data_IF_054812847528
#
_entry.id   IF_054812847528
#
_cell.length_a   1.000
_cell.length_b   1.000
_cell.length_c   1.000
_cell.angle_alpha   90.00
_cell.angle_beta   90.00
_cell.angle_gamma   90.00
#
_symmetry.space_group_name_H-M   'P 1'
#
loop_
_entity.id
_entity.type
_entity.pdbx_description
1 polymer ?
#
# COMPACT_ATOMS: atom_id res chain seq x y z
N UNK A 1 -7.25 -33.60 -8.18
CA UNK A 1 -8.26 -34.47 -7.07
C UNK A 1 -8.76 -33.76 -6.35
N UNK A 2 -10.41 -33.39 -7.40
CA UNK A 2 -11.53 -32.33 -6.35
C UNK A 2 -11.75 -33.46 -5.27
N UNK A 3 -12.06 -32.66 -4.28
CA UNK A 3 -12.43 -33.17 -2.81
C UNK A 3 -13.80 -33.38 -2.35
N UNK A 4 -14.07 -34.00 -3.77
CA UNK A 4 -15.77 -33.67 -3.38
C UNK A 4 -15.71 -35.43 -3.91
N UNK A 5 -16.71 -36.14 -3.02
CA UNK A 5 -17.25 -37.70 -3.04
C UNK A 5 -18.54 -37.64 -3.98
N UNK A 6 -18.29 -37.16 -5.24
CA UNK A 6 -19.48 -36.64 -6.36
C UNK A 6 -18.75 -38.17 -7.16
N UNK A 7 -20.55 -38.41 -7.81
CA UNK A 7 -20.43 -39.71 -9.23
C UNK A 7 -19.80 -39.39 -9.81
N UNK A 8 -19.06 -39.81 -10.92
CA UNK A 8 -18.04 -39.97 -12.24
C UNK A 8 -19.11 -39.47 -12.88
N UNK A 9 -20.55 -39.57 -12.77
CA UNK A 9 -21.21 -39.41 -14.06
C UNK A 9 -22.14 -37.82 -13.98
N UNK A 10 -21.76 -37.25 -12.35
CA UNK A 10 -21.95 -35.75 -12.19
C UNK A 10 -20.80 -34.81 -12.51
N UNK A 11 -19.84 -35.64 -12.22
CA UNK A 11 -18.40 -34.75 -12.95
C UNK A 11 -18.26 -35.00 -14.05
N UNK A 12 -18.60 -35.66 -15.13
CA UNK A 12 -18.74 -35.71 -16.60
C UNK A 12 -19.76 -34.47 -17.19
N UNK A 13 -20.99 -34.07 -16.30
CA UNK A 13 -22.04 -33.42 -16.45
C UNK A 13 -21.52 -31.68 -15.89
N UNK A 14 -20.82 -31.74 -14.87
CA UNK A 14 -20.30 -30.33 -14.60
C UNK A 14 -19.13 -30.23 -15.01
N UNK A 15 -18.67 -30.72 -15.72
CA UNK A 15 -17.47 -30.74 -16.96
C UNK A 15 -17.63 -30.20 -18.16
N UNK A 16 -18.56 -30.67 -18.96
CA UNK A 16 -19.15 -30.07 -19.43
C UNK A 16 -19.56 -28.52 -20.05
N UNK A 17 -19.79 -28.14 -19.06
CA UNK A 17 -19.83 -27.04 -18.83
C UNK A 17 -18.78 -25.84 -19.00
N UNK A 18 -18.89 -24.71 -19.31
CA UNK A 18 -18.39 -23.30 -19.76
C UNK A 18 -18.16 -22.18 -18.43
N UNK A 19 -18.46 -23.04 -17.48
CA UNK A 19 -18.33 -22.72 -15.81
C UNK A 19 -16.73 -22.10 -15.47
N UNK A 20 -16.35 -21.35 -15.02
CA UNK A 20 -15.18 -21.49 -13.79
C UNK A 20 -14.72 -22.23 -12.82
N UNK A 21 -13.65 -22.89 -12.28
CA UNK A 21 -13.04 -23.75 -11.77
C UNK A 21 -13.67 -23.57 -9.99
N UNK A 22 -14.04 -22.20 -10.26
CA UNK A 22 -14.36 -22.09 -8.53
C UNK A 22 -16.25 -22.20 -8.60
N UNK A 23 -16.97 -22.01 -9.61
CA UNK A 23 -18.27 -22.42 -9.42
C UNK A 23 -18.33 -23.32 -9.66
N UNK A 24 -17.66 -24.09 -10.82
CA UNK A 24 -17.60 -25.45 -11.10
C UNK A 24 -17.92 -26.32 -9.42
N UNK A 25 -16.59 -26.46 -8.01
CA UNK A 25 -16.43 -26.46 -7.27
C UNK A 25 -17.89 -26.07 -5.76
N UNK A 26 -18.16 -24.88 -6.26
CA UNK A 26 -19.29 -24.53 -5.59
C UNK A 26 -20.68 -25.53 -5.91
N UNK A 27 -20.89 -25.99 -7.46
CA UNK A 27 -21.72 -26.75 -7.84
C UNK A 27 -21.19 -28.08 -7.24
N UNK A 28 -20.54 -28.90 -6.84
CA UNK A 28 -19.77 -30.14 -6.49
C UNK A 28 -20.49 -29.89 -5.09
N UNK A 29 -19.87 -29.04 -4.53
CA UNK A 29 -20.16 -29.13 -2.81
C UNK A 29 -21.86 -28.88 -2.51
N UNK A 30 -22.68 -28.09 -3.27
CA UNK A 30 -24.68 -27.89 -3.19
C UNK A 30 -25.03 -29.24 -3.62
N UNK A 31 -24.48 -29.74 -5.22
CA UNK A 31 -24.81 -31.31 -5.21
C UNK A 31 -24.80 -32.27 -4.26
N UNK A 32 -23.54 -32.32 -3.62
CA UNK A 32 -23.23 -33.20 -2.53
C UNK A 32 -23.94 -32.89 -1.04
N UNK A 33 -23.75 -31.70 -0.71
CA UNK A 33 -24.83 -31.46 0.24
C UNK A 33 -26.41 -31.71 0.19
N UNK A 34 -26.72 -31.91 -0.97
CA UNK A 34 -28.28 -31.98 -1.05
C UNK A 34 -28.33 -33.05 -1.33
N UNK A 35 -27.73 -33.89 -1.98
CA UNK A 35 -27.70 -34.98 -2.17
C UNK A 35 -28.68 -35.55 -3.79
N UNK A 36 -28.71 -34.85 -4.54
CA UNK A 36 -29.11 -34.90 -5.75
C UNK A 36 -28.78 -35.78 -6.88
N UNK A 37 -29.35 -36.33 -7.68
CA UNK A 37 -29.44 -37.34 -8.24
C UNK A 37 -28.71 -36.94 -9.80
N UNK A 38 -28.11 -37.11 -10.79
CA UNK A 38 -27.59 -36.75 -12.16
C UNK A 38 -28.22 -36.02 -13.03
N UNK A 39 -29.37 -36.14 -13.23
CA UNK A 39 -30.48 -35.20 -13.95
C UNK A 39 -31.05 -34.11 -13.41
N UNK A 40 -30.86 -33.83 -11.96
CA UNK A 40 -31.15 -32.88 -11.15
C UNK A 40 -29.86 -32.04 -11.34
N UNK A 41 -28.85 -32.36 -10.89
CA UNK A 41 -27.46 -31.60 -11.10
C UNK A 41 -26.97 -31.62 -12.56
N UNK A 42 -27.09 -31.63 -13.63
CA UNK A 42 -26.97 -31.75 -14.82
C UNK A 42 -28.47 -30.40 -15.13
N UNK A 43 -29.33 -30.09 -14.62
CA UNK A 43 -30.29 -29.07 -14.64
C UNK A 43 -29.89 -28.09 -13.83
N UNK A 44 -28.91 -28.16 -12.93
CA UNK A 44 -28.55 -27.32 -12.04
C UNK A 44 -27.18 -26.55 -12.82
N UNK A 45 -26.69 -27.46 -12.85
CA UNK A 45 -25.10 -26.71 -13.50
C UNK A 45 -25.48 -26.07 -15.06
N UNK A 46 -26.48 -26.34 -15.84
CA UNK A 46 -27.47 -25.68 -17.28
C UNK A 46 -27.90 -24.65 -16.66
N UNK A 47 -28.31 -24.67 -15.23
CA UNK A 47 -29.50 -23.14 -15.05
C UNK A 47 -27.87 -22.41 -14.44
N UNK A 48 -27.25 -22.64 -14.03
CA UNK A 48 -26.31 -21.63 -13.26
C UNK A 48 -25.32 -21.41 -14.60
N UNK A 49 -25.24 -22.40 -15.69
CA UNK A 49 -24.11 -21.96 -16.79
C UNK A 49 -25.14 -20.77 -17.88
N UNK A 50 -26.78 -21.18 -18.22
CA UNK A 50 -27.22 -20.26 -18.39
C UNK A 50 -27.33 -18.35 -17.63
N UNK A 51 -27.28 -18.98 -16.41
CA UNK A 51 -27.59 -17.25 -15.53
C UNK A 51 -25.85 -16.86 -16.00
N UNK A 52 -24.95 -17.65 -16.14
CA UNK A 52 -23.23 -16.97 -16.01
C UNK A 52 -23.17 -16.22 -17.35
N UNK A 53 -23.42 -17.06 -18.25
CA UNK A 53 -23.68 -16.61 -19.76
C UNK A 53 -24.38 -15.12 -20.15
N UNK A 54 -25.86 -15.06 -19.08
CA UNK A 54 -26.39 -14.06 -19.84
C UNK A 54 -25.72 -12.72 -18.62
N UNK A 55 -25.13 -13.22 -17.43
CA UNK A 55 -24.72 -11.96 -17.05
C UNK A 55 -23.52 -11.33 -17.29
N UNK A 56 -23.13 -11.54 -18.33
CA UNK A 56 -21.42 -11.88 -18.77
C UNK A 56 -21.66 -9.76 -18.74
N UNK A 57 -20.43 -8.87 -19.32
CA UNK A 57 -20.66 -7.88 -19.69
C UNK A 57 -20.68 -7.72 -21.51
N UNK A 58 -21.84 -7.12 -21.97
CA UNK A 58 -22.16 -6.56 -23.16
C UNK A 58 -20.44 -6.45 -23.57
N UNK A 59 -20.27 -7.25 -24.94
CA UNK A 59 -19.00 -6.15 -25.75
C UNK A 59 -19.13 -4.59 -25.82
N UNK A 60 -18.24 -3.79 -25.90
CA UNK A 60 -18.17 -2.40 -26.26
C UNK A 60 -18.78 -1.56 -25.49
N UNK A 61 -18.94 -2.10 -24.38
CA UNK A 61 -19.82 -1.04 -22.62
C UNK A 61 -18.21 -0.38 -22.26
N UNK A 62 -19.01 1.31 -21.94
CA UNK A 62 -17.72 1.81 -21.33
C UNK A 62 -17.39 1.40 -19.76
N UNK A 63 -16.53 0.60 -19.56
CA UNK A 63 -16.38 -0.31 -18.42
C UNK A 63 -15.43 0.86 -17.73
N UNK A 64 -13.93 1.56 -18.35
CA UNK A 64 -13.45 2.37 -17.81
C UNK A 64 -14.60 3.92 -17.57
N UNK A 65 -15.56 4.40 -18.37
CA UNK A 65 -16.10 5.76 -17.57
C UNK A 65 -17.32 5.00 -16.58
N UNK A 66 -17.39 3.74 -16.66
CA UNK A 66 -18.25 3.47 -15.82
C UNK A 66 -17.53 3.20 -14.13
N UNK A 67 -16.15 2.60 -14.35
CA UNK A 67 -15.53 2.28 -13.11
C UNK A 67 -14.78 3.92 -12.80
N UNK A 68 -14.84 4.70 -13.19
CA UNK A 68 -14.57 5.92 -12.91
C UNK A 68 -15.38 6.62 -11.81
N UNK A 69 -16.92 6.55 -12.51
CA UNK A 69 -17.84 7.38 -12.25
C UNK A 69 -17.76 6.40 -10.82
N UNK A 70 -18.10 5.30 -10.86
CA UNK A 70 -18.80 4.35 -9.55
C UNK A 70 -17.06 4.79 -8.69
N UNK A 71 -16.11 5.04 -8.41
CA UNK A 71 -15.27 5.37 -7.55
C UNK A 71 -14.89 6.19 -7.29
N UNK A 72 -15.59 7.56 -8.12
CA UNK A 72 -15.21 8.65 -8.04
C UNK A 72 -17.09 9.97 -7.20
N UNK A 73 -17.62 8.57 -7.57
CA UNK A 73 -19.00 9.44 -6.73
C UNK A 73 -19.39 9.37 -5.04
N UNK A 74 -18.75 8.29 -4.48
CA UNK A 74 -18.64 7.97 -3.22
C UNK A 74 -17.81 9.03 -2.39
N UNK A 75 -16.61 9.27 -3.52
CA UNK A 75 -15.92 11.02 -3.08
C UNK A 75 -16.27 11.70 -2.74
N UNK A 76 -17.92 12.23 -2.65
CA UNK A 76 -18.67 13.23 -2.86
C UNK A 76 -19.27 13.01 -1.57
N UNK A 77 -19.58 11.48 -1.06
CA UNK A 77 -20.36 11.69 0.07
C UNK A 77 -18.98 11.31 1.51
N UNK A 78 -18.09 11.28 1.19
CA UNK A 78 -17.08 10.76 1.82
C UNK A 78 -17.11 12.37 2.77
N UNK A 79 -17.61 12.17 3.90
CA UNK A 79 -17.75 13.19 4.84
C UNK A 79 -16.44 13.02 5.66
N UNK A 80 -15.67 14.16 6.22
CA UNK A 80 -14.38 13.67 7.50
C UNK A 80 -15.43 13.08 8.84
N UNK A 81 -15.35 12.05 8.44
CA UNK A 81 -15.60 10.84 9.51
C UNK A 81 -14.26 10.68 10.20
N UNK A 82 -13.07 11.42 11.20
CA UNK A 82 -12.09 10.72 11.74
C UNK A 82 -13.02 9.78 12.39
N UNK A 83 -12.83 8.68 12.52
CA UNK A 83 -12.65 7.79 13.18
C UNK A 83 -11.91 7.83 13.94
N UNK A 84 -11.75 8.52 15.67
CA UNK A 84 -11.23 8.12 16.31
C UNK A 84 -11.65 6.53 16.89
N UNK A 85 -11.12 5.69 16.43
CA UNK A 85 -11.68 4.51 17.43
C UNK A 85 -11.35 4.43 18.90
N UNK A 86 -11.87 4.47 19.89
CA UNK A 86 -11.72 4.43 20.89
C UNK A 86 -11.09 3.71 21.76
N UNK A 87 -9.55 3.09 22.01
CA UNK A 87 -8.83 2.46 22.50
C UNK A 87 -7.13 3.22 22.20
N UNK A 88 -6.62 2.73 23.26
CA UNK A 88 -5.42 3.88 24.06
C UNK A 88 -3.98 3.14 22.87
N UNK A 89 -3.59 3.00 21.81
CA UNK A 89 -3.29 2.32 20.97
C UNK A 89 -3.13 2.63 19.41
N UNK A 90 -4.12 3.30 18.93
CA UNK A 90 -4.15 3.64 17.66
C UNK A 90 -2.63 4.53 17.05
N UNK A 91 -2.42 4.46 16.39
CA UNK A 91 -1.40 5.11 14.97
C UNK A 91 -1.93 5.72 14.07
N UNK A 92 -1.93 7.08 14.09
CA UNK A 92 -2.79 8.09 13.20
C UNK A 92 -2.82 7.95 11.67
N UNK A 93 -3.55 7.45 10.92
CA UNK A 93 -3.66 6.80 9.78
C UNK A 93 -4.55 7.68 8.68
N UNK A 94 -3.92 8.35 8.19
CA UNK A 94 -4.72 8.99 6.35
C UNK A 94 -5.92 8.00 5.81
N UNK A 95 -7.40 8.28 6.56
CA UNK A 95 -7.87 7.72 5.89
C UNK A 95 -9.04 8.41 5.33
N UNK A 96 -9.63 7.69 4.43
CA UNK A 96 -11.39 7.89 3.52
C UNK A 96 -10.31 9.10 2.23
N UNK A 97 -10.86 9.74 1.95
CA UNK A 97 -10.67 10.68 0.54
C UNK A 97 -9.34 10.86 0.15
N UNK A 98 -8.64 11.84 1.50
CA UNK A 98 -7.23 11.97 1.27
C UNK A 98 -6.82 10.83 0.87
N UNK A 99 -6.72 9.71 1.38
CA UNK A 99 -5.98 8.58 1.24
C UNK A 99 -6.56 7.80 -0.27
N UNK A 100 -7.35 7.38 -0.94
CA UNK A 100 -7.79 7.36 -1.80
C UNK A 100 -7.47 8.19 -3.31
N UNK A 101 -6.46 9.80 -2.95
CA UNK A 101 -6.21 10.42 -3.73
C UNK A 101 -5.29 10.18 -4.10
N UNK A 102 -4.04 10.07 -2.74
CA UNK A 102 -3.00 9.69 -2.25
C UNK A 102 -2.77 8.08 -3.51
N UNK A 103 -3.62 7.32 -3.83
CA UNK A 103 -3.02 5.79 -3.71
C UNK A 103 -3.54 6.08 -5.63
N UNK A 104 -4.56 6.73 -6.33
CA UNK A 104 -4.82 7.20 -7.36
C UNK A 104 -3.67 8.35 -8.08
N UNK A 105 -2.71 9.01 -7.52
CA UNK A 105 -2.32 9.73 -7.50
C UNK A 105 -0.96 9.25 -8.31
N UNK A 106 -0.56 7.72 -7.21
CA UNK A 106 0.59 7.12 -6.93
C UNK A 106 2.16 7.70 -6.36
N UNK A 107 1.36 8.52 -5.73
CA UNK A 107 2.22 9.19 -4.62
C UNK A 107 3.89 8.40 -3.95
N UNK A 108 4.72 8.84 -4.19
CA UNK A 108 6.19 8.05 -3.99
C UNK A 108 6.08 8.04 -2.22
N UNK A 109 5.49 8.54 -1.46
CA UNK A 109 5.74 8.64 0.04
C UNK A 109 4.21 9.14 0.63
N UNK A 110 3.63 8.12 1.37
CA UNK A 110 2.13 8.40 1.38
C UNK A 110 2.28 9.38 2.93
N UNK A 111 1.32 10.38 3.28
CA UNK A 111 1.21 11.66 4.18
C UNK A 111 1.44 10.40 5.44
N UNK A 112 1.19 9.36 5.65
CA UNK A 112 0.75 8.72 6.79
C UNK A 112 1.48 7.24 6.56
N UNK A 113 2.48 6.89 6.56
CA UNK A 113 3.33 5.38 5.84
C UNK A 113 3.09 4.50 7.30
N UNK A 114 2.83 3.68 7.07
CA UNK A 114 2.55 2.17 8.20
C UNK A 114 2.64 1.23 7.75
N UNK A 115 3.27 0.15 8.36
CA UNK A 115 3.41 -1.40 8.27
C UNK A 115 2.45 -2.42 9.33
N UNK A 116 2.02 -3.40 8.42
CA UNK A 116 1.36 -4.48 9.47
C UNK A 116 2.55 -5.91 9.64
N UNK A 117 3.66 -5.56 10.51
CA UNK A 117 4.30 -7.05 10.46
C UNK A 117 3.82 -7.87 11.48
N UNK A 118 3.80 -8.53 10.36
CA UNK A 118 3.46 -10.32 11.15
C UNK A 118 4.64 -10.93 11.63
N UNK A 119 4.81 -11.78 12.55
CA UNK A 119 6.08 -12.28 13.34
C UNK A 119 5.87 -13.97 12.96
N UNK A 120 6.48 -14.74 13.10
CA UNK A 120 7.20 -15.86 12.71
C UNK A 120 6.86 -16.92 13.76
N UNK A 121 5.92 -18.38 13.87
CA UNK A 121 5.55 -18.89 14.87
C UNK A 121 5.93 -18.48 16.03
N UNK A 122 7.82 -18.80 16.37
CA UNK A 122 8.06 -18.77 17.83
C UNK A 122 8.53 -17.65 18.46
N UNK A 123 7.79 -16.27 17.71
CA UNK A 123 7.69 -14.84 18.20
C UNK A 123 6.30 -14.31 18.79
N UNK A 124 5.42 -15.10 17.48
CA UNK A 124 4.38 -14.65 18.12
C UNK A 124 3.37 -15.58 18.68
N UNK A 125 3.84 -16.04 19.27
CA UNK A 125 3.15 -16.53 21.11
C UNK A 125 3.97 -15.72 22.24
N UNK A 126 4.81 -14.94 22.38
CA UNK A 126 5.77 -14.69 23.25
C UNK A 126 5.72 -13.22 23.21
N UNK A 127 5.04 -12.40 24.17
CA UNK A 127 5.59 -11.13 24.27
C UNK A 127 6.85 -10.57 24.34
N UNK A 128 7.89 -11.50 25.05
CA UNK A 128 8.73 -10.80 25.67
C UNK A 128 9.90 -10.67 23.93
N UNK A 129 9.80 -11.97 23.20
CA UNK A 129 10.47 -12.03 21.96
C UNK A 129 9.91 -10.79 21.07
N UNK A 130 8.65 -10.84 21.20
CA UNK A 130 8.08 -9.57 20.20
C UNK A 130 8.58 -8.20 20.41
N UNK A 131 8.95 -8.20 21.90
CA UNK A 131 9.52 -6.78 22.64
C UNK A 131 11.19 -7.06 21.73
N UNK A 132 11.61 -7.89 21.44
CA UNK A 132 13.20 -7.78 20.78
C UNK A 132 12.71 -7.57 19.29
N UNK A 133 12.18 -7.87 18.73
CA UNK A 133 11.79 -7.51 17.54
C UNK A 133 11.37 -6.21 17.09
N UNK A 134 10.28 -5.28 18.18
CA UNK A 134 10.29 -4.09 18.71
C UNK A 134 11.62 -3.37 18.32
N UNK A 135 12.43 -3.08 19.09
CA UNK A 135 13.75 -2.79 19.33
C UNK A 135 14.60 -2.72 18.43
N UNK A 136 14.43 -3.94 17.42
CA UNK A 136 15.04 -4.17 16.14
C UNK A 136 14.65 -2.74 15.44
N UNK A 137 13.46 -2.73 15.39
CA UNK A 137 12.46 -1.86 14.29
C UNK A 137 12.52 -0.73 14.48
N UNK A 138 12.06 -0.51 15.54
CA UNK A 138 12.03 1.00 16.22
C UNK A 138 13.28 2.05 16.34
N UNK A 139 12.79 3.36 15.44
CA UNK A 139 13.99 4.51 15.96
C UNK A 139 13.94 5.01 17.31
N UNK A 140 15.76 4.78 17.71
CA UNK A 140 16.10 5.04 19.37
C UNK A 140 16.33 6.38 19.05
N UNK A 141 16.20 7.50 18.92
CA UNK A 141 16.53 9.02 19.43
C UNK A 141 16.91 9.39 20.83
N UNK A 142 17.78 10.48 20.64
CA UNK A 142 18.09 10.52 22.10
C UNK A 142 16.80 10.59 23.03
N UNK A 143 16.04 11.72 22.89
CA UNK A 143 14.91 12.04 23.93
C UNK A 143 14.46 10.67 23.76
N UNK A 144 14.03 9.38 23.11
CA UNK A 144 13.90 8.22 24.29
C UNK A 144 15.17 7.70 25.20
N UNK A 145 16.60 8.31 25.04
CA UNK A 145 17.38 7.09 25.62
C UNK A 145 17.78 8.34 26.89
N UNK A 146 17.52 10.13 26.95
CA UNK A 146 17.84 10.30 28.36
C UNK A 146 17.39 11.97 28.03
N UNK A 147 17.76 12.86 28.82
CA UNK A 147 17.72 14.13 29.29
C UNK A 147 18.95 14.61 28.37
N UNK A 148 18.24 15.94 27.63
CA UNK A 148 19.39 16.94 26.94
C UNK A 148 19.29 18.39 28.06
N UNK A 149 20.13 18.56 28.59
CA UNK A 149 20.65 19.57 29.07
C UNK A 149 21.73 20.64 28.68
N UNK A 150 21.29 21.71 28.37
CA UNK A 150 22.31 23.08 27.66
C UNK A 150 22.75 23.57 28.72
N UNK A 151 24.24 23.61 28.99
CA UNK A 151 24.66 24.59 29.66
C UNK A 151 25.52 26.21 28.71
N UNK A 152 24.85 26.51 28.92
CA UNK A 152 25.20 28.31 28.17
C UNK A 152 26.37 29.09 28.55
N UNK A 153 26.73 29.20 29.84
CA UNK A 153 27.78 29.43 30.64
C UNK A 153 29.30 28.58 29.87
N UNK A 154 28.91 27.10 29.97
CA UNK A 154 30.56 26.49 29.42
C UNK A 154 30.63 26.18 27.85
N UNK A 155 29.14 26.60 27.20
CA UNK A 155 29.71 26.35 25.94
C UNK A 155 29.35 24.85 25.82
N UNK A 156 28.44 24.00 26.80
CA UNK A 156 28.24 22.34 26.61
C UNK A 156 26.99 22.04 26.88
N UNK A 157 27.03 20.91 25.87
CA UNK A 157 25.73 20.15 25.61
C UNK A 157 25.65 19.10 26.46
N UNK A 158 24.93 18.88 27.70
CA UNK A 158 25.13 17.83 28.44
C UNK A 158 23.88 16.19 28.16
N UNK A 159 24.26 15.53 27.89
CA UNK A 159 23.31 14.32 27.70
C UNK A 159 23.40 13.45 29.07
N UNK A 160 22.24 13.30 29.59
CA UNK A 160 22.27 12.40 30.87
C UNK A 160 21.50 11.16 30.36
N UNK A 161 22.02 9.91 30.22
CA UNK A 161 21.41 8.58 29.49
C UNK A 161 21.09 8.05 31.04
N UNK A 162 19.88 7.36 30.75
CA UNK A 162 18.76 6.36 31.88
C UNK A 162 19.34 4.70 31.58
N UNK A 163 20.16 4.76 32.54
CA UNK A 163 20.77 3.08 32.67
C UNK A 163 19.90 1.98 32.39
N UNK A 164 18.28 2.18 32.82
CA UNK A 164 17.27 1.59 32.98
C UNK A 164 16.70 1.16 31.40
N UNK A 165 16.42 2.57 30.53
CA UNK A 165 16.40 2.44 29.09
C UNK A 165 17.29 1.97 28.22
N UNK A 166 18.80 2.14 28.61
CA UNK A 166 19.65 1.36 27.48
C UNK A 166 19.96 0.07 27.74
N UNK A 167 19.63 -0.67 29.14
CA UNK A 167 19.59 -1.91 29.50
C UNK A 167 18.26 -2.52 28.78
N UNK A 168 16.96 -2.01 28.52
CA UNK A 168 15.83 -2.34 27.87
C UNK A 168 16.25 -2.68 26.19
N UNK A 169 16.79 -1.51 25.84
CA UNK A 169 16.72 -1.06 24.17
C UNK A 169 17.98 -2.11 23.76
N UNK A 170 19.06 -2.32 24.66
CA UNK A 170 20.73 -3.14 24.13
C UNK A 170 20.77 -4.43 25.12
N UNK A 171 20.39 -5.37 24.66
CA UNK A 171 19.98 -6.68 25.61
C UNK A 171 21.15 -7.69 25.75
N UNK A 172 21.98 -7.12 24.71
CA UNK A 172 23.00 -8.13 23.90
C UNK A 172 24.23 -7.67 25.01
N UNK A 173 24.64 -6.32 25.59
CA UNK A 173 25.56 -5.76 25.75
C UNK A 173 25.12 -5.07 27.33
N UNK A 174 25.25 -5.92 28.30
CA UNK A 174 25.30 -6.18 29.71
C UNK A 174 26.31 -5.07 30.16
N UNK A 175 26.89 -3.79 29.63
CA UNK A 175 27.83 -2.86 30.44
C UNK A 175 26.99 -1.36 29.41
N UNK A 176 26.68 -0.49 30.59
CA UNK A 176 26.39 0.55 30.11
C UNK A 176 27.89 1.70 29.69
N UNK A 177 28.64 1.51 29.95
CA UNK A 177 29.78 2.34 29.75
C UNK A 177 29.96 2.25 28.06
N UNK A 178 29.87 0.85 27.74
CA UNK A 178 30.13 0.41 26.09
C UNK A 178 29.01 0.89 25.36
N UNK A 179 27.76 0.75 26.10
CA UNK A 179 26.79 1.45 25.13
C UNK A 179 27.08 2.81 24.78
N UNK A 180 27.18 3.51 25.96
CA UNK A 180 27.63 5.35 25.74
C UNK A 180 28.67 5.86 25.07
N UNK A 181 29.68 4.47 25.13
CA UNK A 181 30.96 4.84 24.09
C UNK A 181 30.14 5.05 22.37
N UNK A 182 29.36 4.16 22.23
CA UNK A 182 28.78 3.61 20.90
C UNK A 182 27.79 5.13 20.44
N UNK A 183 27.21 5.34 21.80
CA UNK A 183 26.53 6.90 21.20
C UNK A 183 27.78 7.78 21.08
N UNK A 184 28.89 7.57 21.65
CA UNK A 184 29.38 9.00 21.81
C UNK A 184 30.10 8.60 20.36
N UNK A 185 30.62 7.55 19.95
CA UNK A 185 31.21 7.19 18.31
C UNK A 185 30.27 8.03 17.49
N UNK A 186 28.97 7.77 17.77
CA UNK A 186 28.18 8.13 17.26
C UNK A 186 27.86 9.53 16.84
N UNK A 187 27.82 10.05 18.09
CA UNK A 187 27.33 11.48 17.93
C UNK A 187 28.95 12.11 16.97
N UNK A 188 30.16 11.82 17.64
CA UNK A 188 31.44 12.57 17.31
C UNK A 188 31.44 12.23 15.00
N UNK A 189 30.85 11.34 15.00
CA UNK A 189 30.91 10.80 13.41
C UNK A 189 29.91 11.84 12.69
N UNK A 190 28.42 12.03 13.25
CA UNK A 190 27.32 12.67 12.62
C UNK A 190 27.69 14.13 12.97
N UNK A 191 28.60 14.45 14.03
CA UNK A 191 28.21 16.16 14.25
C UNK A 191 29.83 16.32 14.62
N UNK A 192 30.61 15.66 13.78
CA UNK A 192 32.15 16.18 13.58
C UNK A 192 33.10 16.99 15.00
N UNK A 193 31.92 16.59 16.39
CA UNK A 193 32.56 17.40 17.59
C UNK A 193 33.25 16.37 18.40
N UNK A 194 34.29 16.65 19.40
CA UNK A 194 34.53 15.96 20.49
C UNK A 194 34.63 15.65 21.47
N UNK A 195 33.68 14.41 22.04
CA UNK A 195 32.15 14.17 22.86
C UNK A 195 33.35 14.09 24.34
N UNK A 196 33.07 14.11 25.42
CA UNK A 196 33.56 13.76 26.22
C UNK A 196 32.95 12.77 27.42
N UNK A 197 32.99 11.38 27.22
CA UNK A 197 32.27 10.49 28.25
C UNK A 197 32.74 10.08 29.59
N UNK A 198 32.09 10.49 30.55
CA UNK A 198 31.83 10.24 32.15
C UNK A 198 30.63 8.98 32.50
N UNK A 199 30.68 8.07 32.61
CA UNK A 199 29.89 6.53 32.90
C UNK A 199 28.48 6.58 31.54
N UNK A 200 27.40 7.56 32.44
CA UNK A 200 26.19 7.45 30.92
C UNK A 200 25.80 9.05 30.78
N UNK A 201 26.99 10.22 31.09
CA UNK A 201 26.81 11.41 30.65
C UNK A 201 27.58 11.65 29.71
N UNK A 202 27.33 12.30 28.86
CA UNK A 202 27.85 12.66 27.22
C UNK A 202 28.01 14.32 27.76
N UNK A 203 29.13 15.01 27.49
CA UNK A 203 29.38 16.34 27.43
C UNK A 203 29.68 16.51 25.86
N UNK A 204 29.26 17.58 24.99
CA UNK A 204 30.19 18.13 23.76
C UNK A 204 30.05 19.62 23.14
N UNK A 205 30.53 20.36 22.68
CA UNK A 205 30.50 21.32 22.13
C UNK A 205 30.85 21.93 21.13
N UNK A 206 30.73 23.52 20.73
CA UNK A 206 31.47 23.82 19.31
C UNK A 206 32.75 23.69 19.72
N UNK A 207 33.49 23.88 18.72
CA UNK A 207 34.72 24.13 18.60
C UNK A 207 35.41 25.86 18.91
N UNK A 208 34.59 26.48 18.75
CA UNK A 208 34.16 28.09 18.55
C UNK A 208 33.28 28.13 19.26
N UNK A 209 33.44 29.26 20.71
CA UNK A 209 32.49 29.63 21.33
C UNK A 209 30.94 30.59 20.78
N UNK A 210 30.40 29.42 20.30
CA UNK A 210 29.23 30.45 19.63
C UNK A 210 27.53 30.01 20.02
N UNK A 211 26.81 30.62 20.20
CA UNK A 211 25.56 30.23 20.85
C UNK A 211 24.66 29.74 19.91
N UNK A 212 24.34 30.12 18.55
CA UNK A 212 24.45 29.52 17.40
C UNK A 212 24.45 28.18 17.02
N UNK A 213 25.85 28.13 17.23
CA UNK A 213 26.39 26.91 17.23
C UNK A 213 25.78 25.62 17.70
N UNK A 214 26.10 25.94 19.03
CA UNK A 214 25.41 25.24 20.19
C UNK A 214 23.78 25.05 19.79
N UNK A 215 23.30 25.82 19.67
CA UNK A 215 21.75 25.28 19.21
C UNK A 215 21.33 24.90 17.93
N UNK A 216 22.36 24.67 16.70
CA UNK A 216 22.40 23.85 15.89
C UNK A 216 22.76 22.51 16.39
N UNK A 217 23.74 22.35 16.85
CA UNK A 217 24.13 21.03 17.05
C UNK A 217 22.96 20.49 18.02
N UNK A 218 22.43 20.88 18.80
CA UNK A 218 21.10 20.21 19.85
C UNK A 218 20.11 19.79 19.11
N UNK A 219 19.69 20.75 17.81
CA UNK A 219 18.75 20.24 16.75
C UNK A 219 19.57 19.20 16.09
N UNK A 220 20.39 19.38 15.49
CA UNK A 220 21.20 18.14 14.67
C UNK A 220 21.34 16.52 15.57
N UNK A 221 21.49 16.65 16.64
CA UNK A 221 21.26 15.43 17.72
C UNK A 221 20.48 15.21 18.04
N UNK A 222 18.61 16.04 17.90
CA UNK A 222 17.93 15.15 17.84
C UNK A 222 17.27 14.80 16.60
N UNK A 223 17.51 14.62 15.30
CA UNK A 223 17.64 13.79 14.59
C UNK A 223 18.32 12.84 13.97
N UNK A 224 19.69 12.37 15.23
CA UNK A 224 19.96 11.64 15.01
C UNK A 224 19.58 10.00 15.81
N UNK A 225 19.85 9.21 14.72
CA UNK A 225 18.86 7.27 15.14
C UNK A 225 20.47 7.05 15.20
N UNK A 226 20.20 6.46 17.11
CA UNK A 226 21.19 5.70 17.30
C UNK A 226 20.84 4.21 17.22
N UNK A 227 19.91 3.51 16.86
CA UNK A 227 19.26 2.18 16.84
C UNK A 227 18.33 2.21 16.06
N UNK A 228 17.84 1.18 15.04
CA UNK A 228 16.76 1.14 14.46
C UNK A 228 16.56 1.56 13.58
N UNK A 229 15.36 0.98 12.89
CA UNK A 229 15.31 1.90 11.40
C UNK A 229 14.69 3.58 11.46
N UNK A 230 15.90 4.62 10.99
CA UNK A 230 15.61 6.08 10.75
C UNK A 230 13.69 6.35 10.32
N UNK A 231 13.27 5.67 9.59
CA UNK A 231 12.25 6.05 8.87
C UNK A 231 10.90 5.48 9.79
N UNK A 232 11.27 4.15 10.94
CA UNK A 232 10.15 3.88 11.61
C UNK A 232 10.33 4.68 13.33
N UNK A 233 9.23 4.97 13.44
CA UNK A 233 9.39 6.79 14.46
C UNK A 233 8.31 5.55 15.66
N UNK A 234 7.75 4.64 15.52
CA UNK A 234 7.21 3.99 16.74
C UNK A 234 6.42 2.63 16.02
N UNK A 235 6.24 1.66 17.20
CA UNK A 235 5.81 0.38 16.82
C UNK A 235 5.67 0.26 17.97
N UNK A 236 3.69 -0.46 17.67
CA UNK A 236 2.69 -0.96 18.52
C UNK A 236 2.71 -2.21 18.60
N UNK A 237 2.43 -2.92 19.78
CA UNK A 237 2.16 -4.39 19.68
C UNK A 237 0.82 -4.48 20.04
N UNK A 238 0.32 -5.64 18.98
CA UNK A 238 -1.37 -5.62 19.17
C UNK A 238 -0.83 -7.31 19.30
N UNK A 239 -2.15 -7.69 20.54
CA UNK A 239 -2.58 -8.96 19.99
C UNK A 239 -4.15 -9.37 18.88
N UNK A 240 -3.63 -10.16 18.04
CA UNK A 240 -5.10 -10.76 17.05
C UNK A 240 -5.23 -11.69 16.73
N UNK A 241 -6.80 -12.23 16.97
CA UNK A 241 -7.20 -13.33 17.15
C UNK A 241 -7.48 -13.79 15.51
N UNK A 242 -6.57 -14.77 15.63
CA UNK A 242 -6.57 -15.81 13.68
C UNK A 242 -6.95 -16.83 13.84
N UNK A 243 -7.92 -17.70 12.59
CA UNK A 243 -8.09 -18.82 12.55
C UNK A 243 -6.89 -19.85 13.01
N UNK A 244 -5.61 -19.52 13.33
CA UNK A 244 -4.84 -20.48 14.47
C UNK A 244 -4.30 -20.36 15.65
N UNK A 245 -5.52 -18.75 16.13
CA UNK A 245 -4.72 -18.47 17.46
C UNK A 245 -4.52 -17.42 17.77
N UNK A 246 -4.52 -16.97 19.00
CA UNK A 246 -4.06 -15.53 19.37
C UNK A 246 -2.57 -15.05 19.19
N UNK A 247 -2.09 -14.23 18.29
CA UNK A 247 -0.85 -13.93 17.61
C UNK A 247 -0.35 -12.58 18.11
N UNK A 248 0.49 -12.14 18.50
CA UNK A 248 0.89 -10.85 18.63
C UNK A 248 1.18 -10.24 17.07
N UNK A 249 1.27 -9.22 16.71
CA UNK A 249 1.29 -8.27 15.41
C UNK A 249 1.54 -6.73 15.66
N UNK A 250 3.10 -6.56 14.95
CA UNK A 250 3.67 -5.02 14.90
C UNK A 250 2.98 -3.95 14.22
N UNK A 251 2.52 -3.32 14.68
CA UNK A 251 1.75 -1.74 13.75
C UNK A 251 3.01 -0.92 13.93
N UNK A 252 3.62 -0.21 12.40
CA UNK A 252 4.38 0.61 12.61
C UNK A 252 3.98 1.81 12.46
N UNK A 253 4.66 3.04 12.77
CA UNK A 253 4.36 4.18 12.60
C UNK A 253 5.76 4.72 11.10
N UNK A 254 5.17 4.74 10.36
CA UNK A 254 6.63 5.06 9.51
C UNK A 254 6.50 3.41 8.58
N UNK A 255 7.81 3.73 7.33
CA UNK A 255 7.62 2.30 6.79
C UNK A 255 9.06 2.27 5.99
N UNK A 256 9.78 1.23 5.71
CA UNK A 256 11.03 0.82 5.34
C UNK A 256 10.42 -0.95 4.97
N UNK A 257 9.80 -0.98 4.16
CA UNK A 257 9.38 -2.53 4.16
C UNK A 257 10.59 -3.63 3.47
N UNK A 258 11.99 -2.62 3.01
CA UNK A 258 12.93 -4.00 2.36
C UNK A 258 13.97 -4.00 3.94
N UNK A 259 14.10 -2.90 4.96
CA UNK A 259 14.53 -3.73 6.12
C UNK A 259 14.76 -4.42 7.24
N UNK A 260 13.32 -4.60 6.97
CA UNK A 260 12.55 -5.11 7.82
C UNK A 260 12.03 -6.26 8.18
N UNK A 261 11.75 -6.92 6.44
CA UNK A 261 11.81 -8.20 5.94
C UNK A 261 12.97 -8.96 6.54
N UNK A 262 14.10 -8.05 6.68
CA UNK A 262 15.55 -8.83 6.74
C UNK A 262 16.04 -9.30 8.51
N UNK A 263 15.04 -8.47 9.21
CA UNK A 263 15.00 -8.86 10.55
C UNK A 263 14.65 -10.03 10.75
N UNK A 264 15.44 -10.59 11.58
CA UNK A 264 15.64 -12.02 12.09
C UNK A 264 14.50 -11.59 13.31
N UNK A 265 12.97 -12.56 13.05
CA UNK A 265 11.90 -12.98 13.40
C UNK A 265 10.70 -12.28 12.62
N UNK A 266 10.89 -11.58 12.01
CA UNK A 266 9.52 -10.99 11.01
C UNK A 266 9.26 -12.00 9.70
N UNK A 267 7.81 -12.64 10.27
CA UNK A 267 7.54 -13.59 8.84
C UNK A 267 7.11 -12.07 7.65
N UNK A 268 8.55 -12.74 6.49
CA UNK A 268 8.13 -11.95 5.54
C UNK A 268 7.18 -12.25 4.30
N UNK A 269 6.45 -13.74 4.75
CA UNK A 269 4.98 -14.33 3.99
C UNK A 269 4.07 -13.28 4.26
N UNK A 270 4.05 -12.55 5.30
CA UNK A 270 2.59 -12.12 5.81
C UNK A 270 2.79 -10.37 5.78
N UNK A 271 3.78 -10.15 6.08
CA UNK A 271 4.22 -9.06 6.36
C UNK A 271 3.70 -7.84 4.93
N UNK A 272 3.56 -6.98 5.43
CA UNK A 272 2.43 -5.85 4.51
C UNK A 272 2.64 -4.31 4.65
N UNK A 273 2.85 -3.61 3.66
CA UNK A 273 2.97 -2.03 4.44
C UNK A 273 1.48 -1.43 3.14
N UNK A 274 1.31 -0.08 3.60
CA UNK A 274 0.22 1.41 2.95
C UNK A 274 1.42 1.66 1.82
N UNK A 275 2.72 1.50 1.69
CA UNK A 275 3.00 2.25 0.46
C UNK A 275 3.68 1.62 -0.54
N UNK A 276 3.04 2.00 -1.54
CA UNK A 276 2.84 0.41 -2.76
C UNK A 276 4.25 1.06 -3.45
N UNK A 277 4.94 2.01 -3.50
CA UNK A 277 6.32 2.72 -4.12
C UNK A 277 7.24 1.52 -3.65
N UNK A 278 7.28 1.24 -2.13
CA UNK A 278 8.00 -0.07 -1.22
C UNK A 278 8.11 -1.25 -1.83
N UNK A 279 6.13 -1.56 -1.89
CA UNK A 279 6.35 -2.71 -2.02
C UNK A 279 6.81 -3.02 -3.83
N UNK A 280 6.31 -2.39 -4.49
CA UNK A 280 6.99 -2.54 -5.73
C UNK A 280 8.64 -2.49 -6.05
N UNK A 281 9.55 -1.77 -5.25
CA UNK A 281 10.84 -2.03 -5.21
C UNK A 281 11.47 -3.64 -4.53
N UNK A 282 10.15 -4.11 -3.78
CA UNK A 282 10.90 -5.16 -3.15
C UNK A 282 10.19 -6.78 -3.45
N UNK A 283 8.86 -6.35 -3.65
CA UNK A 283 8.01 -7.76 -3.87
C UNK A 283 7.65 -7.70 -5.76
N UNK A 284 7.51 -6.67 -6.26
CA UNK A 284 7.67 -6.22 -7.97
C UNK A 284 6.15 -5.95 -8.19
N UNK A 285 5.67 -6.03 -9.41
CA UNK A 285 4.29 -5.13 -10.14
C UNK A 285 3.07 -5.68 -9.64
N UNK A 286 3.27 -7.07 -9.74
CA UNK A 286 1.77 -7.51 -9.35
C UNK A 286 1.85 -7.67 -8.00
N UNK A 287 2.68 -7.51 -6.65
CA UNK A 287 2.27 -7.21 -5.50
C UNK A 287 1.61 -5.73 -5.22
N UNK A 288 2.78 -4.80 -6.01
CA UNK A 288 2.12 -3.91 -5.67
C UNK A 288 0.57 -3.82 -6.65
N UNK A 289 -0.03 -3.59 -7.74
CA UNK A 289 -0.93 -4.40 -8.09
C UNK A 289 -1.82 -4.45 -7.20
N UNK A 290 -1.52 -5.47 -6.29
CA UNK A 290 -2.96 -6.42 -5.06
C UNK A 290 -2.96 -5.44 -3.94
N UNK A 291 -1.84 -4.98 -3.82
CA UNK A 291 -1.68 -3.71 -2.91
C UNK A 291 -2.21 -3.01 -3.00
N UNK A 292 -2.65 -2.11 -4.34
CA UNK A 292 -3.37 -1.17 -4.92
C UNK A 292 -4.66 -1.43 -4.27
N UNK A 293 -5.18 -2.76 -5.02
CA UNK A 293 -6.78 -3.01 -4.81
C UNK A 293 -7.32 -3.27 -3.54
N UNK A 294 -6.45 -4.17 -2.97
CA UNK A 294 -6.58 -4.08 -1.46
C UNK A 294 -6.71 -2.86 -0.27
N UNK A 295 -5.88 -1.89 -0.26
CA UNK A 295 -5.74 -0.59 0.19
C UNK A 295 -6.72 0.43 -0.32
N UNK A 296 -7.19 0.23 -1.86
CA UNK A 296 -8.06 0.93 -2.01
C UNK A 296 -9.59 0.71 -1.62
N UNK A 297 -9.66 -0.57 -1.35
CA UNK A 297 -10.78 -1.67 -0.98
C UNK A 297 -11.10 -1.26 0.96
N UNK A 298 -9.94 -1.68 1.39
CA UNK A 298 -9.84 -1.44 2.73
C UNK A 298 -10.20 0.15 3.26
N UNK A 299 -9.62 1.48 2.53
CA UNK A 299 -10.10 2.90 2.59
C UNK A 299 -12.09 3.21 2.25
N UNK A 300 -11.91 2.28 1.24
CA UNK A 300 -13.84 2.41 0.78
C UNK A 300 -14.29 1.46 2.00
N UNK A 301 -14.42 0.39 2.74
CA UNK A 301 -14.88 -0.28 3.71
C UNK A 301 -14.96 0.58 5.22
N UNK A 302 -13.94 1.45 5.52
CA UNK A 302 -13.85 2.04 6.42
C UNK A 302 -14.84 3.01 6.53
N UNK A 303 -15.06 3.48 5.24
CA UNK A 303 -16.19 4.77 5.14
C UNK A 303 -17.61 4.23 4.92
N UNK A 304 -17.56 3.08 5.14
CA UNK A 304 -18.87 2.30 5.31
C UNK A 304 -19.21 2.44 3.58
N UNK A 305 -18.60 2.31 2.61
CA UNK A 305 -18.71 2.50 1.18
C UNK A 305 -18.05 1.27 0.38
N UNK A 306 -18.98 -0.20 1.33
CA UNK A 306 -18.31 -1.59 0.45
C UNK A 306 -19.13 -2.06 -0.50
N UNK A 307 -20.12 -1.22 -0.78
CA UNK A 307 -20.90 -0.87 -2.46
C UNK A 307 -20.38 -1.45 -3.46
N UNK A 308 -19.14 -0.97 -3.30
CA UNK A 308 -17.91 -0.30 -4.64
C UNK A 308 -17.67 -1.71 -5.09
N UNK A 309 -17.93 -2.02 -6.20
CA UNK A 309 -17.61 -3.37 -7.01
C UNK A 309 -16.02 -3.72 -6.92
N UNK A 310 -15.27 -4.61 -6.66
CA UNK A 310 -14.04 -4.92 -6.95
C UNK A 310 -13.37 -4.98 -8.35
N UNK A 311 -14.18 -4.97 -9.15
CA UNK A 311 -13.56 -5.60 -10.11
C UNK A 311 -13.28 -3.88 -10.71
N UNK A 312 -14.19 -2.59 -10.75
CA UNK A 312 -14.12 -1.59 -10.78
C UNK A 312 -12.55 -0.96 -9.94
N UNK A 313 -11.93 -1.58 -9.02
CA UNK A 313 -10.58 -1.06 -8.64
C UNK A 313 -10.34 -2.20 -9.30
N UNK A 314 -9.78 -3.17 -9.68
CA UNK A 314 -9.38 -4.03 -10.43
C UNK A 314 -8.25 -3.40 -11.96
N UNK A 315 -10.00 -2.88 -12.57
CA UNK A 315 -9.37 -2.46 -13.58
C UNK A 315 -8.47 -1.22 -13.68
N UNK A 316 -8.68 -0.23 -12.07
CA UNK A 316 -7.83 0.76 -12.44
C UNK A 316 -6.75 0.23 -11.99
N UNK A 317 -6.05 -0.43 -10.79
CA UNK A 317 -5.10 -1.05 -10.54
C UNK A 317 -4.31 -1.47 -11.88
N UNK A 318 -4.72 -2.45 -12.82
CA UNK A 318 -4.52 -2.39 -14.03
C UNK A 318 -3.78 -1.90 -15.39
N UNK A 319 -4.74 -0.96 -15.16
CA UNK A 319 -4.05 0.44 -16.09
C UNK A 319 -3.44 1.40 -15.19
N UNK A 320 -3.02 1.49 -14.10
CA UNK A 320 -1.44 2.05 -13.43
C UNK A 320 -0.11 1.12 -13.62
N UNK A 321 -0.80 0.10 -13.35
CA UNK A 321 0.07 -1.32 -13.43
C UNK A 321 0.99 -1.93 -14.70
N UNK A 322 0.19 -1.51 -16.05
CA UNK A 322 -0.14 -2.17 -16.94
C UNK A 322 1.34 -2.08 -17.81
N UNK A 323 2.20 -0.84 -17.25
CA UNK A 323 3.55 -1.19 -18.73
C UNK A 323 4.82 -1.63 -17.44
N UNK A 324 4.21 -1.96 -16.55
CA UNK A 324 5.37 -2.85 -15.42
C UNK A 324 6.09 -1.63 -14.60
N UNK A 325 5.39 -0.61 -14.60
CA UNK A 325 5.83 0.45 -13.64
C UNK A 325 4.33 0.94 -12.88
N UNK A 326 4.56 1.62 -11.92
CA UNK A 326 3.25 1.78 -11.24
C UNK A 326 3.11 3.55 -11.68
N UNK A 327 2.41 4.09 -12.26
CA UNK A 327 1.98 5.40 -13.01
C UNK A 327 0.75 5.66 -12.15
N UNK A 328 0.60 7.36 -12.37
CA UNK A 328 -0.66 8.15 -11.54
C UNK A 328 -1.30 8.27 -12.58
N UNK A 329 -2.54 8.30 -12.17
CA UNK A 329 -3.78 8.96 -13.37
C UNK A 329 -3.52 10.26 -13.65
N UNK A 330 -3.08 11.31 -13.04
CA UNK A 330 -3.03 12.41 -13.29
C UNK A 330 -2.03 12.81 -14.63
N UNK A 331 -1.85 14.02 -14.80
CA UNK A 331 -1.20 14.68 -15.80
C UNK A 331 0.24 13.57 -16.09
N UNK A 332 0.85 13.57 -14.81
CA UNK A 332 2.50 13.11 -14.78
C UNK A 332 2.57 11.70 -15.20
N UNK A 333 1.34 10.96 -15.59
CA UNK A 333 1.17 9.70 -16.16
C UNK A 333 0.31 9.32 -17.09
N UNK A 334 -0.47 8.40 -16.39
CA UNK A 334 -1.68 7.46 -17.66
C UNK A 334 -2.30 8.92 -18.53
N UNK A 335 -2.66 10.10 -17.92
CA UNK A 335 -3.16 11.18 -18.82
C UNK A 335 -2.37 11.93 -19.78
N UNK A 336 -0.92 12.17 -19.34
CA UNK A 336 -0.35 13.18 -19.58
C UNK A 336 0.52 12.21 -20.98
N UNK A 337 0.83 10.63 -21.24
CA UNK A 337 1.61 9.54 -22.02
C UNK A 337 0.08 9.14 -22.65
N UNK A 338 -1.24 9.97 -22.86
CA UNK A 338 -1.86 9.09 -24.36
C UNK A 338 -1.17 9.65 -25.78
N UNK A 339 -1.39 8.53 -26.45
CA UNK A 339 -0.89 9.05 -27.42
C UNK A 339 -1.46 9.77 -28.31
N UNK A 340 -2.79 10.19 -28.23
CA UNK A 340 -3.47 11.55 -28.32
C UNK A 340 -3.09 12.59 -28.49
N UNK A 341 -2.51 13.59 -29.47
CA UNK A 341 -2.31 15.12 -29.00
C UNK A 341 -3.66 15.78 -28.48
N UNK A 342 -4.92 15.53 -29.84
CA UNK A 342 -6.01 16.09 -28.97
C UNK A 342 -6.35 16.19 -27.53
N UNK A 343 -6.03 14.27 -27.08
CA UNK A 343 -6.48 14.41 -25.94
C UNK A 343 -5.71 14.70 -24.81
N UNK A 344 -4.11 14.73 -24.77
CA UNK A 344 -3.39 15.42 -23.89
C UNK A 344 -3.98 16.99 -23.98
N UNK A 345 -4.18 17.67 -24.96
CA UNK A 345 -3.98 19.32 -24.93
C UNK A 345 -6.01 19.47 -24.06
N UNK A 346 -6.92 18.57 -24.25
CA UNK A 346 -7.99 19.26 -24.18
C UNK A 346 -8.14 18.35 -22.18
N UNK A 347 -7.49 17.88 -21.83
CA UNK A 347 -7.16 17.64 -20.30
C UNK A 347 -6.43 18.26 -19.22
N UNK A 348 -5.06 18.75 -19.79
CA UNK A 348 -4.39 19.96 -19.20
C UNK A 348 -3.35 20.51 -19.83
N UNK A 349 -2.67 21.84 -19.69
CA UNK A 349 -1.25 21.78 -20.52
C UNK A 349 -1.38 22.24 -21.90
N UNK A 350 -2.39 22.74 -22.11
CA UNK A 350 -3.19 22.61 -23.72
C UNK A 350 -1.83 23.33 -24.64
N UNK A 351 -1.48 24.68 -24.05
CA UNK A 351 -0.42 24.73 -25.20
C UNK A 351 0.80 24.69 -25.41
N UNK A 352 1.60 23.86 -24.33
CA UNK A 352 2.84 23.02 -24.58
C UNK A 352 2.77 21.90 -25.48
N UNK A 353 1.53 21.14 -25.22
CA UNK A 353 1.38 20.02 -25.61
C UNK A 353 1.11 20.28 -27.59
N UNK A 354 0.39 21.30 -27.75
CA UNK A 354 0.18 21.54 -29.14
C UNK A 354 1.53 22.19 -29.76
N UNK A 355 2.08 23.14 -28.90
CA UNK A 355 3.53 23.42 -29.56
C UNK A 355 4.87 22.02 -29.18
N UNK A 356 4.92 21.51 -28.81
CA UNK A 356 5.92 20.22 -28.80
C UNK A 356 5.37 19.30 -29.81
N UNK A 357 3.94 18.84 -30.03
CA UNK A 357 3.18 18.31 -31.37
C UNK A 357 3.88 18.86 -32.52
N UNK A 358 3.61 20.28 -32.58
CA UNK A 358 3.87 20.78 -33.78
C UNK A 358 5.38 20.85 -34.20
N UNK A 359 6.39 20.84 -33.25
CA UNK A 359 7.92 20.63 -33.37
C UNK A 359 8.24 19.36 -34.09
N UNK A 360 8.04 18.33 -33.09
CA UNK A 360 8.39 16.95 -32.81
C UNK A 360 7.44 16.31 -34.57
N UNK A 361 6.38 17.22 -34.98
CA UNK A 361 5.70 16.29 -36.15
C UNK A 361 4.72 15.21 -35.71
N UNK A 362 4.06 15.34 -34.51
CA UNK A 362 3.26 14.64 -34.16
C UNK A 362 1.89 14.39 -35.11
N UNK A 363 1.40 12.95 -34.96
CA UNK A 363 0.29 12.35 -36.00
C UNK A 363 -0.71 12.03 -34.60
N UNK A 364 -2.72 12.77 -35.31
CA UNK A 364 -3.29 12.16 -34.45
C UNK A 364 -3.95 11.40 -34.69
N UNK A 365 -3.83 10.00 -34.53
CA UNK A 365 -4.96 8.59 -35.33
C UNK A 365 -5.88 8.58 -35.14
N UNK A 366 -6.96 9.57 -34.13
CA UNK A 366 -8.50 9.55 -33.79
C UNK A 366 -8.82 8.45 -33.48
N UNK A 367 -8.04 7.95 -32.61
CA UNK A 367 -9.06 6.51 -32.20
C UNK A 367 -9.53 6.35 -30.92
N UNK A 368 -9.32 7.12 -29.61
CA UNK A 368 -9.85 7.36 -28.59
C UNK A 368 -11.28 8.04 -28.38
N UNK A 369 -11.57 8.52 -27.46
CA UNK A 369 -12.69 9.18 -27.36
C UNK A 369 -12.92 10.84 -27.35
N UNK A 370 -12.26 11.26 -26.48
CA UNK A 370 -12.23 12.51 -26.68
C UNK A 370 -11.78 13.70 -27.88
N UNK A 371 -10.82 13.24 -28.71
CA UNK A 371 -10.65 13.34 -30.27
C UNK A 371 -11.34 12.96 -31.36
N UNK A 372 -12.13 12.12 -30.69
CA UNK A 372 -13.19 11.99 -31.88
C UNK A 372 -14.78 13.15 -31.43
N UNK A 373 -14.53 12.89 -30.35
CA UNK A 373 -15.82 13.79 -29.97
C UNK A 373 -15.27 15.50 -30.43
N UNK A 374 -13.96 16.09 -30.34
CA UNK A 374 -13.59 17.47 -30.69
C UNK A 374 -14.01 17.55 -31.99
N UNK A 375 -13.40 16.42 -32.94
CA UNK A 375 -13.48 16.71 -34.28
C UNK A 375 -14.54 16.46 -34.83
N UNK A 376 -15.72 15.76 -33.88
CA UNK A 376 -17.43 15.81 -34.44
C UNK A 376 -17.92 14.17 -35.11
N UNK A 377 -16.66 13.19 -34.80
CA UNK A 377 -16.62 11.87 -35.65
C UNK A 377 -17.72 11.11 -34.85
N UNK A 378 -17.96 9.63 -34.60
CA UNK A 378 -18.54 9.17 -33.44
C UNK A 378 -17.20 8.08 -32.88
N UNK A 379 -17.58 8.04 -31.96
CA UNK A 379 -17.05 7.37 -30.62
C UNK A 379 -17.41 5.94 -31.44
N UNK A 380 -16.18 5.16 -31.14
CA UNK A 380 -16.02 3.68 -30.78
C UNK A 380 -15.94 2.83 -29.88
N UNK A 381 -16.96 3.46 -28.99
CA UNK A 381 -17.65 2.65 -27.94
C UNK A 381 -19.39 2.42 -28.18
N UNK A 382 -19.83 1.53 -27.69
CA UNK A 382 -20.93 0.98 -27.39
C UNK A 382 -21.63 0.35 -28.86
N UNK A 383 -22.71 1.89 -28.95
CA UNK A 383 -23.05 1.28 -30.78
C UNK A 383 -22.67 1.89 -31.21
N UNK A 384 -21.76 2.65 -31.46
CA UNK A 384 -20.53 3.10 -32.53
C UNK A 384 -19.91 2.62 -33.18
N UNK A 385 -19.47 1.02 -32.78
CA UNK A 385 -18.10 0.22 -33.14
C UNK A 385 -19.16 -0.99 -33.71
N UNK A 386 -20.51 -0.98 -33.62
CA UNK A 386 -21.27 -2.00 -34.28
C UNK A 386 -21.45 -1.49 -35.71
N UNK A 387 -20.61 -2.99 -36.66
CA UNK A 387 -20.91 -2.66 -38.01
C UNK A 387 -22.22 -3.41 -38.31
N UNK A 388 -22.68 -2.58 -39.11
CA UNK A 388 -24.55 -3.27 -39.87
C UNK A 388 -24.05 -3.40 -41.09
N UNK A 389 -24.70 -4.76 -41.67
CA UNK A 389 -24.52 -5.46 -43.27
C UNK A 389 -25.82 -5.70 -43.44
N UNK A 390 -26.58 -5.16 -44.05
CA UNK A 390 -28.05 -5.80 -44.87
C UNK A 390 -27.72 -6.35 -46.00
N UNK A 391 -27.91 -7.05 -46.77
CA UNK A 391 -28.27 -7.80 -48.22
C UNK A 391 -29.69 -7.48 -48.31
N UNK A 392 -29.60 -7.13 -49.80
CA UNK A 392 -30.64 -6.73 -50.27
C UNK A 392 -30.69 -8.05 -51.52
N UNK A 393 -32.36 -9.02 -51.39
CA UNK A 393 -32.45 -10.10 -52.05
C UNK A 393 -33.11 -9.00 -53.31
N UNK A 394 -32.95 -9.23 -54.12
CA UNK A 394 -33.35 -8.35 -55.63
C UNK A 394 -33.62 -9.52 -56.00
N UNK A 395 -35.57 -9.61 -56.33
CA UNK A 395 -36.23 -10.59 -56.96
C UNK A 395 -36.60 -10.25 -58.19
#
# INVERSE_FOLDING_TARGET
>A
MTAHDVSADIEAVVEDTELPRRLKDEVYSTVEERGVGVDDADRIAKAVESRYLDTRVDPLDPVGTVSAQSIGEPGTQMTMNTFHYAGVAEIDVTQGLPRLIELVDARKTPDTPMMTVHLDEEYADDRERAHEVVWKIEATRILALGDISTNVADMLVEIDLNEDTLLERWPTVNDTDAIAEEISETIESNLGVSTRQAGTVIEFGPEEPSYRDLLQLVEELREIVFKGIEEITRVVIRKEETDNGEEFVLYTEGSDFGEVLDIEGVDASRTTCNNIHEIYRELGVEAARETLINETMNTLEEQGLDDVNVRHLMLVADIMTNEGTIESIGRHGISGSKDSVLARAAFEVTVNHLLDAAIHGEVDELDGVTENVIVGKPIKLGTGDVNLRMGTTQD
#
